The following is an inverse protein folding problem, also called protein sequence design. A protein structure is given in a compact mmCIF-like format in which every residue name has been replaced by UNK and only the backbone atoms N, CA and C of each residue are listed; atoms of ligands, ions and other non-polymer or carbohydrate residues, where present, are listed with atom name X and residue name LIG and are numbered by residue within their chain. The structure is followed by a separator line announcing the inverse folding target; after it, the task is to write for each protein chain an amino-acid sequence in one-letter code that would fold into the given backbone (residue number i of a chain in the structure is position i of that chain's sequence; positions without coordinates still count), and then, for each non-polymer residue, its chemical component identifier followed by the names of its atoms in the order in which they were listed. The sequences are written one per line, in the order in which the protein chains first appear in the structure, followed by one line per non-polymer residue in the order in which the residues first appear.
data_IF_669799005444
#
_entry.id   IF_669799005444
#
_cell.length_a   1.000
_cell.length_b   1.000
_cell.length_c   1.000
_cell.angle_alpha   90.00
_cell.angle_beta   90.00
_cell.angle_gamma   90.00
#
_symmetry.space_group_name_H-M   'P 1'
#
loop_
_entity.id
_entity.type
_entity.pdbx_description
1 polymer ?
#
# COMPACT_ATOMS: atom_id res chain seq x y z
N UNK A 1 -4.25 15.33 -6.22
CA UNK A 1 -5.96 15.02 -5.62
C UNK A 1 -5.76 13.41 -5.29
N UNK A 2 -7.32 12.66 -4.48
CA UNK A 2 -7.06 11.60 -4.60
C UNK A 2 -6.40 10.96 -5.08
N UNK A 3 -6.37 9.32 -4.93
CA UNK A 3 -6.19 8.38 -5.56
C UNK A 3 -7.62 7.61 -6.10
N UNK A 4 -7.25 7.22 -7.80
CA UNK A 4 -8.50 6.74 -8.15
C UNK A 4 -9.62 6.22 -7.49
N UNK A 5 -8.55 4.99 -6.25
CA UNK A 5 -9.23 4.12 -5.92
C UNK A 5 -9.92 4.92 -4.61
N UNK A 6 -9.45 5.67 -4.09
CA UNK A 6 -10.36 6.34 -3.25
C UNK A 6 -11.44 6.99 -3.53
N UNK A 7 -11.48 7.69 -4.80
CA UNK A 7 -12.74 8.41 -5.44
C UNK A 7 -13.70 7.26 -5.93
N UNK A 8 -13.58 6.11 -6.39
CA UNK A 8 -14.32 5.09 -6.77
C UNK A 8 -14.98 4.70 -5.30
N UNK A 9 -14.03 3.87 -4.21
CA UNK A 9 -14.76 3.48 -2.76
C UNK A 9 -15.68 4.74 -2.47
N UNK A 10 -15.24 6.13 -2.70
CA UNK A 10 -15.81 6.98 -1.58
C UNK A 10 -15.82 6.73 0.08
N UNK A 11 -17.18 6.95 0.73
CA UNK A 11 -17.02 6.81 2.20
C UNK A 11 -18.34 5.74 2.20
N UNK A 12 -18.37 4.57 2.36
CA UNK A 12 -19.15 3.70 2.65
C UNK A 12 -19.50 3.81 4.19
N UNK A 13 -18.65 3.93 5.34
CA UNK A 13 -18.78 3.66 6.42
C UNK A 13 -19.28 5.42 7.44
N UNK A 14 -19.69 4.74 8.78
CA UNK A 14 -19.84 6.39 9.43
C UNK A 14 -18.61 6.02 10.51
N UNK A 15 -18.22 7.52 10.44
CA UNK A 15 -16.76 7.54 11.15
C UNK A 15 -15.98 8.59 10.65
N UNK A 16 -14.85 8.43 10.82
CA UNK A 16 -13.45 9.71 10.59
C UNK A 16 -13.69 9.40 8.69
N UNK A 17 -13.37 11.26 7.93
CA UNK A 17 -13.15 10.63 6.73
C UNK A 17 -12.27 10.31 6.18
N UNK A 18 -12.02 9.37 4.75
CA UNK A 18 -11.02 8.64 4.32
C UNK A 18 -10.08 10.69 4.09
N UNK A 19 -8.86 9.69 4.30
CA UNK A 19 -7.35 10.61 3.70
C UNK A 19 -6.40 9.71 2.84
N UNK A 20 -6.05 10.58 1.51
CA UNK A 20 -5.49 9.45 0.67
C UNK A 20 -3.90 9.78 1.10
N UNK A 21 -3.29 8.91 0.83
CA UNK A 21 -1.83 8.59 0.58
C UNK A 21 -1.53 9.66 -0.08
N UNK A 22 -1.75 10.07 -1.23
CA UNK A 22 -1.27 10.04 -2.60
C UNK A 22 -1.88 11.66 -2.91
N UNK A 23 -2.39 12.80 -2.48
CA UNK A 23 -2.70 13.75 -2.74
C UNK A 23 -1.83 14.66 -3.62
N UNK A 24 -0.47 14.47 -2.96
CA UNK A 24 0.46 15.25 -3.21
C UNK A 24 1.83 14.30 -4.59
N UNK A 25 1.15 13.09 -4.95
CA UNK A 25 2.09 12.47 -5.70
C UNK A 25 3.26 11.22 -4.78
N UNK A 26 3.48 11.92 -3.87
CA UNK A 26 4.28 11.23 -2.72
C UNK A 26 3.36 10.15 -1.48
N UNK A 27 3.91 9.55 -1.07
CA UNK A 27 3.74 8.40 0.28
C UNK A 27 3.38 9.59 1.33
N UNK A 28 2.10 10.04 1.76
CA UNK A 28 2.04 10.69 2.82
C UNK A 28 1.83 9.67 4.09
N UNK A 29 1.96 9.69 5.40
CA UNK A 29 1.81 9.07 6.59
C UNK A 29 0.15 9.79 7.11
N UNK A 30 0.16 10.91 6.72
CA UNK A 30 -1.44 11.02 7.19
C UNK A 30 -2.50 10.66 5.99
N UNK A 31 -2.33 9.36 5.67
CA UNK A 31 -3.36 8.54 5.04
C UNK A 31 -4.71 7.47 5.52
N UNK A 32 -5.39 8.48 6.67
CA UNK A 32 -6.45 7.47 7.13
C UNK A 32 -7.47 6.57 6.01
N UNK A 33 -7.41 5.71 5.99
CA UNK A 33 -8.41 4.55 5.17
C UNK A 33 -7.87 4.55 3.73
N UNK A 34 -6.94 5.54 3.21
CA UNK A 34 -6.39 5.19 2.05
C UNK A 34 -6.59 3.76 1.19
N UNK A 35 -7.68 4.43 0.42
CA UNK A 35 -8.01 2.53 -0.83
C UNK A 35 -6.88 2.36 -1.30
N UNK A 36 -6.39 3.08 -2.21
CA UNK A 36 -4.91 2.29 -2.68
C UNK A 36 -3.77 1.47 -1.31
N UNK A 37 -3.74 2.19 -0.42
CA UNK A 37 -2.56 1.63 0.99
C UNK A 37 -3.40 0.62 1.35
N UNK A 38 -4.94 0.40 1.40
CA UNK A 38 -5.44 -0.94 2.11
C UNK A 38 -5.50 -1.61 0.74
N UNK A 39 -5.69 -1.89 -0.68
CA UNK A 39 -5.71 -2.78 -1.43
C UNK A 39 -4.03 -2.82 -1.32
N UNK A 40 -3.30 -2.34 -1.64
CA UNK A 40 -1.89 -2.99 -1.23
C UNK A 40 -0.97 -4.03 0.20
N UNK A 41 -2.18 -3.48 0.90
CA UNK A 41 -1.82 -4.72 2.82
C UNK A 41 -2.80 -5.61 2.32
N UNK A 42 -3.91 -5.83 1.59
CA UNK A 42 -4.62 -6.71 1.44
C UNK A 42 -3.98 -7.77 0.65
N UNK A 43 -2.93 -7.49 -0.82
CA UNK A 43 -2.08 -8.22 -1.43
C UNK A 43 -1.12 -8.48 -0.44
N UNK A 44 -0.52 -7.94 -0.10
CA UNK A 44 0.85 -8.40 1.05
C UNK A 44 0.40 -9.64 1.94
N UNK A 45 -0.95 -9.76 2.28
CA UNK A 45 -1.75 -10.14 3.47
C UNK A 45 -2.07 -12.01 2.59
N UNK A 46 -2.12 -11.76 1.41
CA UNK A 46 -3.36 -12.88 0.53
C UNK A 46 -1.68 -13.33 0.10
N UNK A 47 -0.90 -13.12 -0.57
CA UNK A 47 0.54 -13.71 -0.83
C UNK A 47 1.56 -14.16 0.48
N UNK A 48 0.89 -13.53 2.02
CA UNK A 48 1.81 -14.31 3.19
C UNK A 48 3.09 -13.32 3.65
N UNK A 49 3.29 -12.04 2.79
CA UNK A 49 4.16 -11.21 2.85
C UNK A 49 4.01 -10.42 3.67
N UNK A 50 3.30 -10.71 5.18
CA UNK A 50 3.04 -9.84 6.23
C UNK A 50 3.72 -10.57 7.23
N UNK A 51 4.20 -9.51 8.56
CA UNK A 51 4.27 -9.79 10.21
C UNK A 51 3.46 -8.71 10.47
N UNK A 52 2.56 -9.70 11.39
CA UNK A 52 2.04 -9.00 12.08
C UNK A 52 2.15 -8.68 13.86
N UNK A 53 2.60 -7.47 14.24
CA UNK A 53 2.65 -7.58 15.50
C UNK A 53 1.94 -5.96 16.28
N UNK A 54 1.02 -6.53 17.38
CA UNK A 54 0.16 -6.08 17.36
C UNK A 54 0.84 -4.81 18.82
N UNK A 55 1.64 -5.22 19.45
CA UNK A 55 2.57 -5.54 20.81
C UNK A 55 3.76 -4.84 21.29
N UNK A 56 4.65 -5.43 19.70
CA UNK A 56 5.95 -4.55 19.74
C UNK A 56 6.04 -3.68 18.75
N UNK A 57 6.72 -3.20 17.91
CA UNK A 57 6.89 -2.16 16.95
C UNK A 57 6.14 -1.72 16.00
N UNK A 58 5.37 -2.49 15.24
CA UNK A 58 4.40 -2.33 14.14
C UNK A 58 4.08 -3.53 13.62
N UNK A 59 3.13 -3.39 13.05
CA UNK A 59 2.89 -4.63 11.50
C UNK A 59 3.71 -4.34 10.73
N UNK A 60 4.61 -4.89 9.25
CA UNK A 60 4.91 -4.87 8.14
C UNK A 60 4.09 -5.76 7.23
N UNK A 61 4.57 -5.64 6.04
CA UNK A 61 4.42 -6.03 5.01
C UNK A 61 4.94 -5.47 3.79
N UNK A 62 5.18 -6.37 2.36
CA UNK A 62 5.33 -5.86 1.41
C UNK A 62 4.78 -6.27 0.38
N UNK A 63 5.08 -5.59 -0.62
CA UNK A 63 4.26 -6.42 -2.41
C UNK A 63 5.33 -6.13 -3.07
N UNK A 64 5.62 -7.54 -4.21
CA UNK A 64 6.35 -6.94 -5.27
C UNK A 64 5.81 -6.40 -5.96
N UNK A 65 6.42 -5.68 -7.03
CA UNK A 65 6.09 -5.48 -8.52
C UNK A 65 7.02 -5.45 -9.35
N UNK A 66 7.07 -5.84 -10.79
CA UNK A 66 7.83 -5.95 -12.06
C UNK A 66 7.66 -4.63 -13.11
N UNK A 67 9.13 -4.13 -13.84
CA UNK A 67 9.10 -3.30 -14.51
C UNK A 67 10.53 -2.54 -14.48
N UNK A 68 10.51 -1.60 -15.37
CA UNK A 68 12.12 -0.84 -15.26
C UNK A 68 12.11 -0.57 -13.90
N UNK A 69 11.19 -0.76 -13.29
CA UNK A 69 11.73 0.49 -11.85
C UNK A 69 10.91 -1.41 -11.12
N UNK A 70 11.25 -2.08 -11.15
CA UNK A 70 10.85 -3.17 -10.04
C UNK A 70 11.65 -3.21 -8.67
N UNK A 71 10.67 -3.84 -7.87
CA UNK A 71 11.24 -3.67 -6.31
C UNK A 71 10.07 -4.13 -5.58
N UNK A 72 10.09 -3.89 -4.15
CA UNK A 72 9.24 -4.27 -3.38
C UNK A 72 8.74 -2.70 -2.97
N UNK A 73 7.25 -2.64 -2.32
CA UNK A 73 6.94 -1.19 -1.49
C UNK A 73 7.02 -1.94 -0.38
N UNK A 74 7.54 -1.92 0.84
CA UNK A 74 7.49 -2.12 1.93
C UNK A 74 7.10 -1.16 2.74
N UNK A 75 6.19 -1.79 4.03
CA UNK A 75 4.57 -1.04 3.80
C UNK A 75 4.90 -1.32 6.01
N UNK A 76 4.63 -0.76 6.63
CA UNK A 76 4.11 -0.58 8.15
C UNK A 76 3.19 0.11 8.76
N UNK A 77 2.67 -0.56 9.56
CA UNK A 77 1.18 0.20 9.88
C UNK A 77 0.84 -0.79 11.45
N UNK A 78 -0.08 0.39 12.18
CA UNK A 78 -0.36 0.08 13.95
C UNK A 78 -1.33 -0.94 13.50
N UNK A 79 -1.13 -2.57 14.29
CA UNK A 79 -2.41 -3.51 14.35
C UNK A 79 -3.22 -3.48 12.89
N UNK A 80 -4.53 -3.87 12.67
CA UNK A 80 -5.35 -3.50 11.65
C UNK A 80 -5.90 -2.64 11.51
N UNK A 81 -5.65 -1.46 11.89
CA UNK A 81 -6.07 0.14 11.71
C UNK A 81 -6.14 0.21 10.32
N UNK A 82 -6.86 1.78 9.60
CA UNK A 82 -7.01 2.04 8.76
C UNK A 82 -5.99 3.27 8.23
N UNK A 83 -5.19 3.38 8.89
CA UNK A 83 -3.39 3.75 8.92
C UNK A 83 -2.35 3.28 8.39
N UNK A 84 -1.71 3.70 7.07
CA UNK A 84 -0.41 3.03 6.63
C UNK A 84 0.50 4.09 7.72
N UNK A 85 1.41 3.57 8.49
CA UNK A 85 2.38 4.48 9.29
C UNK A 85 3.73 4.66 8.58
N UNK A 86 4.29 3.81 7.92
CA UNK A 86 5.34 4.23 6.56
C UNK A 86 5.37 3.32 5.45
N UNK A 87 5.79 3.79 4.40
CA UNK A 87 5.99 3.49 2.71
C UNK A 87 6.80 3.50 2.28
N UNK A 88 7.81 2.75 1.75
CA UNK A 88 9.08 2.83 0.86
C UNK A 88 8.62 1.83 -0.18
N UNK A 89 9.76 1.95 -1.83
CA UNK A 89 10.20 1.29 -2.82
C UNK A 89 11.59 0.59 -2.23
N UNK A 90 11.43 -0.53 -1.72
CA UNK A 90 13.04 -1.07 -1.67
C UNK A 90 13.63 -1.95 -2.94
N UNK A 91 14.63 -1.62 -2.86
CA UNK A 91 15.52 -2.54 -3.96
C UNK A 91 17.11 -3.17 -3.41
N UNK A 92 17.56 -3.52 -3.88
CA UNK A 92 18.82 -4.59 -3.68
C UNK A 92 20.01 -3.55 -3.25
N UNK A 93 19.91 -2.52 -3.68
CA UNK A 93 21.27 -1.25 -4.20
C UNK A 93 20.04 0.38 -3.47
N UNK A 94 19.10 0.28 -3.23
CA UNK A 94 18.59 1.43 -3.08
C UNK A 94 17.20 1.15 -2.46
N UNK A 95 17.13 2.22 -1.52
CA UNK A 95 15.37 2.57 -0.79
C UNK A 95 15.02 4.31 -1.30
N UNK A 96 14.19 4.09 -1.47
CA UNK A 96 13.46 5.44 -2.70
C UNK A 96 12.15 5.75 -1.44
N UNK A 97 11.48 7.05 -2.12
CA UNK A 97 10.17 7.51 -1.81
C UNK A 97 9.11 6.66 -2.70
N UNK A 98 8.18 6.22 -2.06
CA UNK A 98 7.14 6.18 -2.78
C UNK A 98 6.52 6.89 -3.23
N UNK A 99 6.04 6.19 -4.40
CA UNK A 99 5.15 7.32 -5.16
C UNK A 99 3.92 6.79 -5.15
N UNK A 100 2.86 7.57 -6.31
CA UNK A 100 1.30 6.73 -6.72
C UNK A 100 1.25 5.90 -7.73
N UNK A 101 2.90 6.85 -8.77
CA UNK A 101 3.05 5.28 -10.06
C UNK A 101 3.45 4.30 -9.71
N UNK A 102 4.60 4.08 -8.41
CA UNK A 102 4.86 2.52 -8.05
C UNK A 102 3.41 2.19 -7.45
N UNK A 103 2.43 2.41 -6.73
CA UNK A 103 1.47 2.22 -6.39
C UNK A 103 0.43 1.55 -7.36
N UNK A 104 0.62 2.27 -8.65
CA UNK A 104 -0.52 2.04 -9.69
C UNK A 104 0.83 0.39 -10.18
N UNK A 105 1.68 0.64 -10.35
CA UNK A 105 2.39 -0.40 -11.42
C UNK A 105 2.41 -2.26 -10.36
N UNK A 106 2.44 -1.36 -8.92
CA UNK A 106 2.42 -2.53 -7.94
C UNK A 106 0.97 -3.32 -8.13
N UNK A 107 -0.02 -2.44 -8.15
CA UNK A 107 -1.32 -2.54 -7.93
C UNK A 107 -1.67 -3.51 -9.73
N UNK A 108 -1.03 -3.33 -10.54
CA UNK A 108 -1.23 -3.68 -12.45
C UNK A 108 -0.55 -5.12 -11.90
N UNK A 109 0.60 -5.32 -11.54
CA UNK A 109 1.59 -6.10 -11.38
C UNK A 109 0.81 -7.53 -10.71
N UNK A 110 0.43 -7.31 -10.07
CA UNK A 110 0.04 -8.46 -8.43
C UNK A 110 -1.41 -8.90 -9.41
N UNK A 111 -2.44 -7.82 -10.11
CA UNK A 111 -3.43 -8.46 -10.81
C UNK A 111 -3.11 -9.37 -11.56
N UNK A 112 -2.73 -9.26 -12.58
CA UNK A 112 -1.60 -9.87 -13.87
C UNK A 112 -1.23 -11.45 -13.04
N UNK A 113 -0.62 -11.54 -11.96
CA UNK A 113 0.11 -12.42 -11.38
C UNK A 113 -1.53 -13.55 -10.98
N UNK A 114 -2.24 -12.79 -10.15
CA UNK A 114 -3.33 -13.56 -9.74
C UNK A 114 -3.98 -13.82 -10.80
N UNK A 115 -4.29 -13.85 -12.25
CA UNK A 115 -4.95 -14.42 -12.98
C UNK A 115 -4.48 -15.17 -13.46
N UNK A 116 -2.76 -15.42 -13.64
CA UNK A 116 -2.29 -16.70 -14.15
C UNK A 116 -2.25 -17.52 -13.01
N UNK A 117 -2.16 -17.27 -11.67
CA UNK A 117 -2.65 -18.82 -10.48
C UNK A 117 -4.06 -19.30 -10.23
N UNK A 118 -4.77 -18.34 -11.36
CA UNK A 118 -6.34 -19.42 -11.54
C UNK A 118 -6.50 -20.58 -12.66
#
# INVERSE_FOLDING_TARGET
MPCKLCVERGKPWSGDDPRCAFERETFSPDNWNCATMNALRNIAEAQGHTHRDDMGPCSIGFVPFEGDDAGYIVMTWYKNRGRTGNAVVMRDSEIRTFTYQDARDALAHNARVMEEAR
#
